data_IF_112639933198
#
_entry.id   IF_112639933198
#
_cell.length_a   1.000
_cell.length_b   1.000
_cell.length_c   1.000
_cell.angle_alpha   90.00
_cell.angle_beta   90.00
_cell.angle_gamma   90.00
#
_symmetry.space_group_name_H-M   'P 1'
#
loop_
_entity.id
_entity.type
_entity.pdbx_description
1 polymer ?
#
# COMPACT_ATOMS: atom_id res chain seq x y z
N UNK A 1 -6.53 14.41 -17.48
CA UNK A 1 -7.77 13.20 -17.04
C UNK A 1 -7.02 11.44 -16.85
N UNK A 2 -5.78 11.49 -17.32
CA UNK A 2 -4.75 10.52 -17.16
C UNK A 2 -4.78 9.49 -16.09
N UNK A 3 -4.07 9.39 -15.14
CA UNK A 3 -4.28 8.95 -13.73
C UNK A 3 -6.10 8.67 -13.26
N UNK A 4 -5.95 10.05 -12.84
CA UNK A 4 -7.73 10.47 -12.40
C UNK A 4 -8.82 9.54 -12.69
N UNK A 5 -8.83 9.62 -14.31
CA UNK A 5 -9.87 8.42 -15.09
C UNK A 5 -9.57 7.52 -14.62
N UNK A 6 -8.64 6.42 -14.83
CA UNK A 6 -8.00 5.39 -14.84
C UNK A 6 -8.36 4.90 -13.90
N UNK A 7 -7.76 5.42 -12.15
CA UNK A 7 -8.05 5.05 -10.78
C UNK A 7 -9.54 5.16 -10.59
N UNK A 8 -10.14 6.29 -10.61
CA UNK A 8 -11.69 6.20 -10.72
C UNK A 8 -12.24 5.36 -11.02
N UNK A 9 -12.35 4.37 -12.24
CA UNK A 9 -12.55 3.46 -12.83
C UNK A 9 -12.56 1.78 -12.04
N UNK A 10 -10.83 1.92 -11.48
CA UNK A 10 -10.47 0.99 -10.38
C UNK A 10 -12.19 0.79 -9.53
N UNK A 11 -12.21 2.32 -8.84
CA UNK A 11 -12.69 2.42 -7.40
C UNK A 11 -14.23 2.03 -7.95
N UNK A 12 -15.07 2.36 -8.93
CA UNK A 12 -16.63 3.00 -9.01
C UNK A 12 -17.22 2.32 -10.29
N UNK A 13 -15.94 1.27 -10.84
CA UNK A 13 -16.12 0.58 -12.27
C UNK A 13 -16.09 1.43 -13.40
N UNK A 14 -16.06 0.39 -14.27
CA UNK A 14 -15.54 1.04 -15.48
C UNK A 14 -17.34 2.21 -16.07
N UNK A 15 -18.45 1.72 -15.91
CA UNK A 15 -19.82 2.60 -16.15
C UNK A 15 -20.17 3.71 -15.72
N UNK A 16 -19.75 3.79 -14.34
CA UNK A 16 -19.89 4.94 -13.66
C UNK A 16 -18.72 6.54 -14.07
N UNK A 17 -17.54 5.65 -13.78
CA UNK A 17 -16.40 6.54 -14.24
C UNK A 17 -16.54 7.25 -15.33
N UNK A 18 -17.21 6.35 -17.22
CA UNK A 18 -17.51 6.90 -17.60
C UNK A 18 -18.74 7.82 -17.90
N UNK A 19 -20.05 7.59 -16.98
CA UNK A 19 -20.72 8.19 -16.60
C UNK A 19 -20.33 10.24 -16.09
N UNK A 20 -19.78 9.60 -15.07
CA UNK A 20 -19.38 10.64 -14.53
C UNK A 20 -18.64 12.07 -15.41
N UNK A 21 -17.10 11.24 -16.08
CA UNK A 21 -16.56 12.11 -16.75
C UNK A 21 -17.09 12.24 -18.51
N UNK A 22 -18.14 11.83 -18.75
CA UNK A 22 -18.60 12.08 -19.84
C UNK A 22 -19.74 13.00 -19.82
N UNK A 23 -21.05 12.96 -19.28
CA UNK A 23 -21.42 13.98 -19.02
C UNK A 23 -21.25 15.08 -18.25
N UNK A 24 -20.37 14.98 -16.86
CA UNK A 24 -19.98 16.66 -16.14
C UNK A 24 -21.20 16.88 -15.50
N UNK A 25 -21.73 15.49 -14.76
CA UNK A 25 -22.57 15.75 -14.01
C UNK A 25 -22.06 15.98 -12.55
N UNK A 26 -22.51 17.18 -11.54
CA UNK A 26 -22.47 16.99 -10.02
C UNK A 26 -23.30 15.25 -9.25
N UNK A 27 -22.22 14.91 -8.23
CA UNK A 27 -22.74 13.92 -7.62
C UNK A 27 -22.16 14.90 -6.15
N UNK A 28 -22.78 14.47 -5.00
CA UNK A 28 -22.59 14.16 -3.55
C UNK A 28 -21.88 13.29 -3.36
N UNK A 29 -21.54 13.81 -1.69
CA UNK A 29 -20.17 12.91 -1.03
C UNK A 29 -21.01 11.80 -0.99
N UNK A 30 -22.48 11.79 -0.37
CA UNK A 30 -23.14 10.31 -0.22
C UNK A 30 -23.34 9.38 -1.58
N UNK A 31 -23.33 9.87 -2.77
CA UNK A 31 -23.40 9.18 -4.52
C UNK A 31 -21.94 8.58 -4.64
N UNK A 32 -20.52 9.55 -3.93
CA UNK A 32 -19.29 8.91 -3.68
C UNK A 32 -19.02 7.88 -2.98
N UNK A 33 -19.79 8.01 -1.48
CA UNK A 33 -19.44 6.90 -0.67
C UNK A 33 -20.12 5.84 -1.45
N UNK A 34 -21.39 5.91 -1.32
CA UNK A 34 -22.14 4.65 -2.15
C UNK A 34 -21.65 3.65 -3.82
N UNK A 35 -21.05 4.80 -4.26
CA UNK A 35 -19.84 4.30 -5.31
C UNK A 35 -18.45 3.51 -5.24
N UNK A 36 -18.31 3.80 -3.94
CA UNK A 36 -16.96 3.03 -3.74
C UNK A 36 -15.28 3.93 -4.38
N UNK A 37 -16.19 5.24 -4.02
CA UNK A 37 -15.21 6.02 -4.53
C UNK A 37 -14.75 6.88 -3.02
N UNK A 38 -15.36 7.46 -2.25
CA UNK A 38 -14.79 7.64 -0.78
C UNK A 38 -15.49 6.64 0.02
N UNK A 39 -14.35 6.38 1.50
CA UNK A 39 -14.77 5.35 2.61
C UNK A 39 -15.81 6.15 3.33
N UNK A 40 -15.54 7.38 3.59
CA UNK A 40 -17.31 7.58 4.73
C UNK A 40 -17.31 8.92 4.52
N UNK A 41 -18.07 9.35 4.55
CA UNK A 41 -18.70 10.93 4.36
C UNK A 41 -18.96 11.22 6.05
N UNK A 42 -18.30 12.73 6.29
CA UNK A 42 -18.60 13.63 7.70
C UNK A 42 -19.36 14.60 7.42
N UNK A 43 -20.12 15.19 8.36
CA UNK A 43 -20.33 16.84 8.16
C UNK A 43 -18.69 17.70 8.15
N UNK A 44 -19.24 18.57 8.04
CA UNK A 44 -18.10 19.66 7.22
C UNK A 44 -17.44 19.94 8.70
N UNK A 45 -18.34 20.36 9.98
CA UNK A 45 -17.53 21.02 11.13
C UNK A 45 -17.07 19.28 11.22
N UNK A 46 -16.84 18.44 11.48
CA UNK A 46 -16.69 17.15 12.01
C UNK A 46 -15.81 15.96 11.35
N UNK A 47 -15.25 16.80 10.00
CA UNK A 47 -14.23 16.20 8.64
C UNK A 47 -13.05 16.24 9.63
N UNK A 48 -12.11 17.06 10.12
CA UNK A 48 -11.00 16.94 10.78
C UNK A 48 -11.26 15.93 11.81
N UNK A 49 -12.34 15.98 12.86
CA UNK A 49 -12.29 15.07 13.55
C UNK A 49 -12.51 13.19 13.60
N UNK A 50 -13.32 13.33 12.43
CA UNK A 50 -13.31 11.47 11.74
C UNK A 50 -12.37 11.23 11.41
N UNK A 51 -11.63 12.38 10.28
CA UNK A 51 -10.47 11.91 9.69
C UNK A 51 -9.28 11.36 10.84
N UNK A 52 -9.30 12.23 11.91
CA UNK A 52 -7.84 11.53 13.08
C UNK A 52 -8.36 10.53 13.66
N UNK A 53 -10.40 10.17 14.09
CA UNK A 53 -10.42 8.65 14.42
C UNK A 53 -9.88 7.69 13.57
N UNK A 54 -10.14 7.87 12.16
CA UNK A 54 -10.08 6.88 10.74
C UNK A 54 -7.91 6.69 11.33
N UNK A 55 -7.18 7.63 11.44
CA UNK A 55 -5.85 7.72 11.32
C UNK A 55 -5.48 6.71 12.90
N UNK A 56 -5.96 7.22 14.07
CA UNK A 56 -5.45 6.67 15.23
C UNK A 56 -5.50 5.31 14.93
N UNK A 57 -7.16 4.69 14.32
CA UNK A 57 -7.51 2.99 14.21
C UNK A 57 -5.86 2.34 13.44
N UNK A 58 -6.03 3.02 12.48
CA UNK A 58 -4.51 2.83 11.83
C UNK A 58 -3.54 3.07 12.68
N UNK A 59 -3.04 3.82 13.71
CA UNK A 59 -1.76 3.74 14.22
C UNK A 59 -2.00 2.38 15.22
N UNK A 60 -3.37 1.68 15.35
CA UNK A 60 -3.04 0.55 16.33
C UNK A 60 -2.61 -0.62 15.60
N UNK A 61 -2.38 -0.59 14.63
CA UNK A 61 -2.18 -1.84 13.80
C UNK A 61 -0.61 -1.88 13.35
N UNK A 62 -0.14 -2.35 13.37
CA UNK A 62 1.77 -3.12 12.75
C UNK A 62 2.15 -2.31 11.76
N UNK A 63 2.67 -1.87 12.07
CA UNK A 63 3.59 -0.51 11.14
C UNK A 63 4.39 -1.64 9.81
N UNK A 64 4.87 -2.59 10.56
CA UNK A 64 5.38 -3.79 9.26
C UNK A 64 4.27 -3.84 8.68
N UNK A 65 2.91 -4.26 8.68
CA UNK A 65 2.05 -4.88 8.13
C UNK A 65 1.29 -3.81 7.41
N UNK A 66 1.12 -2.92 7.96
CA UNK A 66 0.71 -1.70 6.88
C UNK A 66 1.32 -1.27 5.87
N UNK A 67 2.70 -0.62 6.07
CA UNK A 67 3.91 -1.03 5.03
C UNK A 67 3.96 -1.82 4.22
N UNK A 68 3.82 -3.07 4.55
CA UNK A 68 3.32 -4.55 3.19
C UNK A 68 2.53 -4.16 2.57
N UNK A 69 1.29 -4.03 3.50
CA UNK A 69 -0.21 -4.01 2.70
C UNK A 69 -0.09 -2.64 1.62
N UNK A 70 0.83 -1.32 2.02
CA UNK A 70 0.53 0.08 1.04
C UNK A 70 1.33 -0.64 -0.30
N UNK A 71 2.33 -1.98 -0.36
CA UNK A 71 3.02 -1.80 -1.29
C UNK A 71 2.41 -2.71 -2.03
N UNK A 72 1.74 -3.96 -1.60
CA UNK A 72 1.04 -4.90 -2.54
C UNK A 72 -0.18 -4.69 -2.95
N UNK A 73 -1.31 -3.55 -2.61
CA UNK A 73 -1.97 -2.80 -3.04
C UNK A 73 -1.54 -1.72 -4.23
N UNK A 74 -0.71 -1.56 -4.48
CA UNK A 74 0.46 -0.35 -5.41
C UNK A 74 1.18 -1.21 -6.61
N UNK A 75 1.02 -2.39 -6.34
CA UNK A 75 2.45 -3.08 -6.70
C UNK A 75 2.08 -3.77 -7.79
N UNK A 76 0.80 -3.70 -8.59
CA UNK A 76 0.02 -4.28 -9.91
C UNK A 76 -0.16 -2.85 -10.53
N UNK A 77 -0.30 -2.19 -10.10
CA UNK A 77 -0.49 -0.58 -11.31
C UNK A 77 0.71 0.32 -11.45
N UNK A 78 1.65 0.08 -10.58
CA UNK A 78 2.67 0.57 -10.85
C UNK A 78 4.18 -0.18 -11.38
N UNK A 79 3.14 -1.65 -12.08
CA UNK A 79 4.45 -2.11 -13.04
C UNK A 79 6.24 -2.67 -12.27
N UNK A 80 7.00 -2.20 -13.15
CA UNK A 80 8.38 -2.92 -12.90
C UNK A 80 8.69 -1.67 -11.70
N UNK A 81 8.15 -0.66 -11.66
CA UNK A 81 8.66 0.77 -10.81
C UNK A 81 7.99 0.14 -9.38
N UNK A 82 6.46 -0.08 -9.16
CA UNK A 82 6.35 -0.82 -8.11
C UNK A 82 7.05 -2.32 -7.70
N UNK A 83 7.70 -3.17 -8.87
CA UNK A 83 8.66 -4.12 -8.05
C UNK A 83 9.68 -3.76 -7.72
N UNK A 84 10.26 -2.51 -7.89
CA UNK A 84 11.90 -1.96 -7.50
C UNK A 84 11.39 -1.61 -6.15
N UNK A 85 10.12 -0.78 -6.39
CA UNK A 85 10.04 -0.52 -4.81
C UNK A 85 9.68 -1.22 -3.52
N UNK A 86 8.80 -2.46 -3.55
CA UNK A 86 8.75 -3.44 -3.27
C UNK A 86 9.94 -4.15 -2.61
N UNK A 87 11.03 -4.55 -4.14
CA UNK A 87 12.00 -5.46 -3.78
C UNK A 87 13.06 -4.68 -2.70
N UNK A 88 12.93 -3.33 -2.93
CA UNK A 88 13.71 -2.23 -2.11
C UNK A 88 13.84 -2.27 -0.76
N UNK A 89 12.24 -2.33 -0.43
CA UNK A 89 11.37 -2.82 1.17
C UNK A 89 11.97 -4.38 1.50
N UNK A 90 12.06 -5.47 0.63
CA UNK A 90 11.60 -6.88 0.65
C UNK A 90 13.24 -6.81 1.18
N UNK A 91 14.40 -6.31 0.50
CA UNK A 91 16.25 -6.45 0.90
C UNK A 91 16.28 -5.87 1.88
N UNK A 92 15.53 -4.12 2.71
CA UNK A 92 15.90 -3.25 3.61
C UNK A 92 15.33 -4.61 5.11
N UNK A 93 14.13 -5.55 4.92
CA UNK A 93 13.45 -6.26 5.86
C UNK A 93 14.84 -7.37 6.03
N UNK A 94 15.00 -8.37 4.85
CA UNK A 94 16.18 -8.93 4.44
C UNK A 94 17.70 -8.83 5.90
N UNK A 95 18.14 -7.00 5.51
CA UNK A 95 19.27 -6.86 6.06
C UNK A 95 18.94 -6.70 7.51
N UNK A 96 18.03 -6.89 8.03
CA UNK A 96 17.45 -6.89 9.62
C UNK A 96 17.47 -8.50 10.18
N UNK A 97 18.16 -9.57 9.57
CA UNK A 97 17.49 -10.38 10.18
C UNK A 97 18.88 -11.29 10.65
N UNK A 98 19.15 -12.04 11.43
CA UNK A 98 20.38 -12.63 11.93
C UNK A 98 20.95 -13.92 10.90
N UNK A 99 20.20 -13.66 9.97
CA UNK A 99 20.32 -14.34 8.57
C UNK A 99 21.92 -13.09 7.69
N UNK A 100 21.14 -12.31 7.75
CA UNK A 100 22.36 -11.25 6.68
C UNK A 100 23.34 -11.23 8.13
N UNK A 101 23.34 -10.77 8.96
CA UNK A 101 24.39 -10.99 10.23
C UNK A 101 25.53 -11.98 9.71
N UNK A 102 24.93 -13.33 9.81
CA UNK A 102 25.86 -14.43 9.62
C UNK A 102 26.33 -14.42 7.99
N UNK A 103 25.70 -13.70 6.71
CA UNK A 103 26.47 -13.14 5.54
C UNK A 103 27.05 -12.45 5.68
N UNK A 104 27.34 -11.57 6.33
CA UNK A 104 28.02 -10.16 6.72
C UNK A 104 29.24 -10.66 7.26
N UNK A 105 29.23 -11.44 8.55
CA UNK A 105 30.62 -11.84 9.44
C UNK A 105 31.09 -12.65 8.96
N UNK A 106 30.78 -13.96 7.74
CA UNK A 106 31.14 -14.49 7.56
C UNK A 106 32.24 -13.98 6.29
N UNK A 107 31.93 -12.83 5.55
CA UNK A 107 32.38 -12.34 4.56
C UNK A 107 33.89 -11.46 5.23
N UNK A 108 33.56 -10.71 6.21
CA UNK A 108 34.29 -9.87 6.91
C UNK A 108 35.44 -10.96 7.76
N UNK A 109 35.31 -12.16 8.20
CA UNK A 109 36.13 -13.06 8.73
C UNK A 109 36.74 -13.85 7.60
N UNK A 110 36.25 -13.63 6.56
CA UNK A 110 36.89 -14.72 5.47
C UNK A 110 36.77 -16.48 5.29
N UNK A 111 35.38 -16.41 5.89
CA UNK A 111 34.56 -18.26 6.14
C UNK A 111 33.80 -18.51 4.71
N UNK A 112 33.35 -19.35 5.00
CA UNK A 112 32.27 -20.08 4.47
C UNK A 112 31.06 -19.31 5.35
N UNK A 113 29.76 -19.14 5.28
CA UNK A 113 28.64 -18.77 5.67
C UNK A 113 28.04 -20.27 6.45
N UNK A 114 27.80 -19.85 7.62
CA UNK A 114 27.06 -21.39 7.86
C UNK A 114 25.32 -21.06 8.10
N UNK A 115 24.42 -21.46 6.85
CA UNK A 115 23.44 -21.42 7.10
C UNK A 115 22.29 -22.44 7.49
N UNK A 116 23.09 -23.31 8.44
CA UNK A 116 22.32 -24.11 8.94
C UNK A 116 21.53 -24.03 10.12
N UNK A 117 21.69 -22.95 10.55
CA UNK A 117 20.39 -22.16 11.53
C UNK A 117 19.19 -21.92 10.90
N UNK A 118 19.37 -21.97 9.63
CA UNK A 118 18.08 -20.95 9.01
C UNK A 118 17.16 -21.63 8.63
N UNK A 119 15.88 -21.39 8.31
CA UNK A 119 15.14 -22.62 7.98
C UNK A 119 15.13 -22.13 6.64
N UNK A 120 14.82 -23.04 5.21
CA UNK A 120 14.07 -22.76 4.11
C UNK A 120 13.08 -22.95 3.97
N UNK A 121 12.31 -21.94 3.92
CA UNK A 121 10.66 -21.83 3.65
C UNK A 121 10.33 -22.07 2.17
N UNK A 122 9.43 -22.78 1.12
CA UNK A 122 9.15 -23.20 0.53
C UNK A 122 7.40 -22.57 0.28
#
# INVERSE_FOLDING_TARGET
AGYGSAYLAKMVGQKKAREIFFLGRDYTAEDMERMGAVNLVADHEDLETTAQQVAREILGKSPNAQRMLKFAFNLVDDGLMGQQVFAGEATRLGYMTDEAVEGRDAFLQKRDPDWSPYPWYY
#
